data_IF_815570143558
#
_entry.id   IF_815570143558
#
_cell.length_a   1.000
_cell.length_b   1.000
_cell.length_c   1.000
_cell.angle_alpha   90.00
_cell.angle_beta   90.00
_cell.angle_gamma   90.00
#
_symmetry.space_group_name_H-M   'P 1'
#
loop_
_entity.id
_entity.type
_entity.pdbx_description
1 polymer ?
#
# COMPACT_ATOMS: atom_id res chain seq x y z
N UNK A 1 -12.76 9.50 -18.85
CA UNK A 1 -13.02 8.73 -17.61
C UNK A 1 -11.89 9.17 -16.89
N UNK A 2 -11.91 10.02 -15.57
CA UNK A 2 -11.05 10.31 -14.45
C UNK A 2 -10.25 8.86 -13.84
N UNK A 3 -8.74 8.91 -13.66
CA UNK A 3 -8.58 8.12 -13.26
C UNK A 3 -7.57 8.68 -11.87
N UNK A 4 -7.56 8.30 -10.59
CA UNK A 4 -7.03 8.69 -9.47
C UNK A 4 -5.99 7.58 -9.31
N UNK A 5 -4.38 7.50 -8.58
CA UNK A 5 -3.76 7.00 -7.88
C UNK A 5 -3.43 6.86 -6.80
N UNK A 6 -3.70 6.02 -6.04
CA UNK A 6 -3.62 6.35 -4.69
C UNK A 6 -1.91 5.29 -4.34
N UNK A 7 -1.22 6.16 -3.45
CA UNK A 7 0.54 5.12 -3.24
C UNK A 7 0.57 5.19 -1.83
N UNK A 8 0.75 4.17 -1.59
CA UNK A 8 1.15 3.40 0.07
C UNK A 8 2.34 3.90 -0.52
N UNK A 9 2.68 5.14 0.59
CA UNK A 9 4.24 5.89 0.74
C UNK A 9 5.24 4.85 1.36
N UNK A 10 4.70 4.42 2.25
CA UNK A 10 6.15 4.16 2.69
C UNK A 10 6.40 2.08 2.37
N UNK A 11 5.34 1.72 1.63
CA UNK A 11 5.59 0.23 1.12
C UNK A 11 6.06 0.38 0.03
N UNK A 12 5.43 1.62 -0.54
CA UNK A 12 6.88 1.68 -2.13
C UNK A 12 8.09 2.12 -1.59
N UNK A 13 8.35 2.98 -0.50
CA UNK A 13 9.67 3.64 -0.47
C UNK A 13 10.61 2.33 -0.01
N UNK A 14 10.17 2.01 0.98
CA UNK A 14 10.84 0.61 1.67
C UNK A 14 11.22 -0.69 0.60
N UNK A 15 10.03 -0.73 -0.43
CA UNK A 15 10.43 -1.66 -1.19
C UNK A 15 11.24 -0.73 -2.51
N UNK A 16 11.40 0.24 -2.47
CA UNK A 16 12.95 0.74 -3.16
C UNK A 16 14.01 0.91 -2.23
N UNK A 17 14.17 1.18 -1.22
CA UNK A 17 15.28 1.19 -0.70
C UNK A 17 15.89 0.00 -0.63
N UNK A 18 15.14 -1.36 -0.71
CA UNK A 18 15.58 -2.64 -0.45
C UNK A 18 16.07 -3.33 -2.10
N UNK A 19 15.26 -2.79 -3.15
CA UNK A 19 15.31 -2.93 -4.69
C UNK A 19 16.54 -2.50 -5.11
N UNK A 20 17.01 -1.18 -4.67
CA UNK A 20 18.13 -0.48 -5.81
C UNK A 20 19.38 -0.43 -4.66
N UNK A 21 20.50 -0.59 -5.34
CA UNK A 21 21.95 -0.67 -4.57
C UNK A 21 21.98 0.69 -3.36
N UNK A 22 22.14 0.11 -2.34
CA UNK A 22 22.65 1.02 -1.36
C UNK A 22 23.48 2.36 -1.13
N UNK A 23 24.80 1.67 -2.03
CA UNK A 23 26.00 2.69 -2.40
C UNK A 23 25.39 3.40 -3.49
N UNK A 24 24.20 4.00 -3.66
CA UNK A 24 23.83 4.78 -4.68
C UNK A 24 23.57 6.11 -4.18
N UNK A 25 24.62 7.22 -4.58
CA UNK A 25 24.44 8.63 -3.79
C UNK A 25 24.30 9.84 -4.57
N UNK A 26 24.34 11.26 -3.87
CA UNK A 26 23.94 12.20 -4.93
C UNK A 26 25.54 12.84 -4.67
N UNK A 27 24.77 13.69 -6.06
CA UNK A 27 26.50 14.19 -6.36
C UNK A 27 27.24 14.95 -4.84
N UNK A 28 26.67 14.70 -3.72
CA UNK A 28 27.53 15.59 -2.70
C UNK A 28 27.59 14.16 -1.89
N UNK A 29 27.28 13.40 -1.82
CA UNK A 29 27.82 12.15 -1.20
C UNK A 29 26.58 11.33 -0.53
N UNK A 30 25.46 11.88 -0.60
CA UNK A 30 24.30 11.80 0.54
C UNK A 30 23.86 10.21 -0.15
N UNK A 31 23.19 9.47 0.87
CA UNK A 31 22.28 7.87 0.64
C UNK A 31 20.85 8.63 -0.77
N UNK A 32 20.42 7.91 -1.57
CA UNK A 32 19.41 8.42 -2.14
C UNK A 32 18.88 7.27 -2.87
N UNK A 33 19.45 6.11 -2.54
CA UNK A 33 18.64 4.87 -3.39
C UNK A 33 17.52 4.85 -3.60
N UNK A 34 16.82 4.83 -1.92
CA UNK A 34 15.04 4.42 -1.87
C UNK A 34 14.76 5.36 -3.00
N UNK A 35 15.15 7.19 -2.86
CA UNK A 35 13.82 8.16 -3.72
C UNK A 35 14.48 8.43 -5.33
N UNK A 36 15.76 7.36 -5.43
CA UNK A 36 15.76 7.07 -6.96
C UNK A 36 14.76 5.83 -7.32
N UNK A 37 14.74 4.87 -6.35
CA UNK A 37 13.97 3.89 -6.40
C UNK A 37 12.19 4.38 -7.15
N UNK A 38 11.75 5.18 -5.83
CA UNK A 38 10.42 5.58 -5.47
C UNK A 38 10.21 6.42 -6.74
N UNK A 39 10.82 6.97 -7.17
CA UNK A 39 10.65 8.26 -8.13
C UNK A 39 10.79 7.30 -9.77
N UNK A 40 11.71 6.50 -9.52
CA UNK A 40 11.47 5.31 -11.52
C UNK A 40 10.06 4.64 -11.11
N UNK A 41 9.67 4.11 -9.97
CA UNK A 41 8.71 3.14 -9.49
C UNK A 41 7.68 4.16 -10.17
N UNK A 42 6.95 5.80 -10.14
CA UNK A 42 6.71 6.42 -9.61
C UNK A 42 6.10 6.80 -11.42
N UNK A 43 7.55 7.08 -11.84
CA UNK A 43 7.51 7.56 -13.56
C UNK A 43 6.79 6.14 -14.21
N UNK A 44 7.18 4.58 -14.52
CA UNK A 44 7.06 3.73 -14.45
C UNK A 44 5.09 3.49 -14.42
N UNK A 45 4.56 4.00 -13.36
CA UNK A 45 3.22 4.12 -12.74
C UNK A 45 1.96 5.42 -13.76
N UNK A 46 3.29 6.07 -13.72
CA UNK A 46 2.67 7.36 -14.56
C UNK A 46 2.80 6.84 -16.22
N UNK A 47 3.31 6.28 -16.80
CA UNK A 47 3.22 5.95 -18.24
C UNK A 47 2.30 4.48 -18.14
N UNK A 48 2.38 3.50 -17.46
CA UNK A 48 1.34 2.61 -17.45
C UNK A 48 -0.25 3.01 -17.31
N UNK A 49 -0.43 3.74 -16.24
CA UNK A 49 -1.53 3.75 -15.83
C UNK A 49 -2.34 5.13 -16.11
N UNK A 50 -1.43 6.27 -16.59
CA UNK A 50 -1.72 7.53 -16.95
C UNK A 50 -2.49 8.47 -16.36
N UNK A 51 -2.24 8.92 -15.24
CA UNK A 51 -2.87 9.29 -13.96
C UNK A 51 -3.71 10.97 -14.25
N UNK A 52 -4.75 10.88 -14.40
CA UNK A 52 -5.15 12.12 -14.23
C UNK A 52 -4.92 12.90 -13.21
N UNK A 53 -4.86 12.05 -11.85
CA UNK A 53 -5.12 12.17 -10.24
C UNK A 53 -3.95 11.47 -9.38
N UNK A 54 -3.46 12.18 -8.67
CA UNK A 54 -2.25 11.56 -8.17
C UNK A 54 -2.32 11.82 -6.76
N UNK A 55 -2.08 10.90 -5.63
CA UNK A 55 -1.81 11.72 -4.41
C UNK A 55 -1.13 10.19 -3.38
N UNK A 56 -0.01 10.37 -2.99
CA UNK A 56 0.71 9.65 -1.87
C UNK A 56 -0.25 9.58 -0.49
N UNK A 57 -0.14 8.77 0.31
CA UNK A 57 -0.45 8.84 2.10
C UNK A 57 0.50 7.97 2.58
N UNK A 58 0.52 8.87 3.67
CA UNK A 58 1.40 8.75 4.72
C UNK A 58 0.97 7.99 6.12
N UNK A 59 1.75 7.40 7.10
CA UNK A 59 1.13 6.91 8.15
C UNK A 59 1.00 8.35 9.44
N UNK A 60 0.66 8.06 10.06
CA UNK A 60 0.75 8.97 11.12
C UNK A 60 2.50 8.53 11.83
N UNK A 61 3.01 10.12 11.78
CA UNK A 61 4.24 9.71 12.47
C UNK A 61 4.44 10.52 13.39
N UNK A 62 3.83 10.86 14.28
CA UNK A 62 3.83 11.42 15.77
C UNK A 62 2.85 10.56 16.85
N UNK A 63 1.50 10.40 16.49
CA UNK A 63 0.58 9.80 17.36
C UNK A 63 0.63 8.25 16.79
N UNK A 64 0.47 7.59 18.03
CA UNK A 64 0.04 5.89 17.49
C UNK A 64 -1.47 5.72 16.89
N UNK A 65 -1.28 5.05 16.12
CA UNK A 65 -2.53 4.72 15.29
C UNK A 65 -3.87 4.02 16.19
N UNK A 66 -4.68 4.72 16.06
CA UNK A 66 -6.03 3.85 17.17
C UNK A 66 -5.94 2.20 17.28
N UNK A 67 -5.29 1.76 16.45
CA UNK A 67 -4.76 -0.01 16.39
C UNK A 67 -3.97 -0.43 17.25
N UNK A 68 -2.65 0.46 17.53
CA UNK A 68 -1.87 0.35 18.58
C UNK A 68 -2.25 1.12 19.56
N UNK A 69 -3.19 1.65 20.17
CA UNK A 69 -3.27 2.34 20.49
C UNK A 69 -4.32 0.99 21.27
N UNK A 70 -5.38 0.75 20.89
CA UNK A 70 -6.27 -0.23 21.39
C UNK A 70 -5.70 -1.81 20.86
N UNK A 71 -4.41 -2.50 20.43
CA UNK A 71 -4.08 -3.52 20.75
C UNK A 71 -2.57 -3.46 20.90
N UNK A 72 -2.25 -3.61 21.61
CA UNK A 72 -0.02 -3.14 21.52
C UNK A 72 0.37 -3.70 21.05
N UNK A 73 -0.06 -5.37 20.96
CA UNK A 73 1.00 -6.07 20.26
C UNK A 73 0.58 -6.20 18.54
N UNK A 74 0.01 -5.06 18.16
CA UNK A 74 -0.80 -4.94 16.62
C UNK A 74 0.74 -3.84 15.94
N UNK A 75 1.39 -5.05 14.73
CA UNK A 75 2.77 -4.61 14.40
C UNK A 75 3.71 -5.14 14.89
N UNK A 76 3.93 -5.29 16.40
CA UNK A 76 4.82 -5.38 17.74
C UNK A 76 5.86 -6.57 16.93
N UNK A 77 5.51 -7.63 16.25
CA UNK A 77 6.46 -8.77 15.68
C UNK A 77 7.45 -7.82 14.85
N UNK A 78 6.76 -7.17 13.94
CA UNK A 78 7.44 -6.31 12.97
C UNK A 78 9.40 -6.32 13.32
N UNK A 79 10.03 -6.88 12.44
CA UNK A 79 11.31 -6.37 12.56
C UNK A 79 11.81 -5.03 12.05
N UNK A 80 12.83 -4.04 12.95
CA UNK A 80 13.10 -2.96 12.52
C UNK A 80 14.19 -2.80 11.57
N UNK A 81 14.53 -2.42 10.71
CA UNK A 81 15.63 -2.47 10.12
C UNK A 81 17.21 -2.42 10.96
N UNK A 82 18.07 -3.02 10.51
CA UNK A 82 19.61 -3.18 11.52
C UNK A 82 19.23 -1.24 11.68
N UNK A 83 20.39 -0.76 12.62
CA UNK A 83 20.43 0.57 12.80
C UNK A 83 21.10 1.50 11.82
N UNK A 84 21.74 1.18 11.49
CA UNK A 84 22.75 1.63 10.00
C UNK A 84 22.07 1.89 8.81
N UNK A 85 21.24 0.48 8.83
CA UNK A 85 20.28 1.13 7.92
C UNK A 85 18.88 1.97 7.47
N UNK A 86 18.49 1.84 8.82
CA UNK A 86 17.38 2.63 9.34
C UNK A 86 17.81 4.43 9.41
N UNK A 87 18.99 4.48 9.79
CA UNK A 87 20.12 5.92 9.63
C UNK A 87 20.13 6.36 8.00
N UNK A 88 19.89 5.31 7.14
CA UNK A 88 20.21 5.85 5.95
C UNK A 88 19.00 6.02 5.46
N UNK A 89 17.67 4.80 5.49
CA UNK A 89 16.31 5.31 5.50
C UNK A 89 16.01 6.29 5.26
N UNK A 90 16.20 7.05 6.88
CA UNK A 90 15.79 8.05 7.83
C UNK A 90 16.27 8.97 6.82
N UNK A 91 17.18 9.39 6.32
CA UNK A 91 17.62 10.55 5.92
C UNK A 91 17.24 10.61 4.74
N UNK A 92 17.03 9.55 3.94
CA UNK A 92 16.06 9.91 2.61
C UNK A 92 14.58 10.50 2.89
N UNK A 93 14.04 10.49 3.80
CA UNK A 93 12.86 10.77 3.99
C UNK A 93 12.36 12.48 3.38
N UNK A 94 13.17 13.61 3.96
CA UNK A 94 13.12 14.72 3.48
C UNK A 94 13.60 15.12 1.82
N UNK A 95 14.16 14.44 1.68
CA UNK A 95 14.39 13.99 -0.22
C UNK A 95 13.56 13.78 -1.09
N UNK A 96 12.80 12.99 -0.08
CA UNK A 96 11.54 12.17 -0.84
C UNK A 96 10.60 13.78 -0.37
N UNK A 97 10.34 14.14 0.31
CA UNK A 97 9.46 15.16 0.37
C UNK A 97 9.38 16.21 -0.44
N UNK A 98 10.86 16.49 -1.02
CA UNK A 98 11.27 17.56 -1.54
C UNK A 98 10.80 17.22 -2.83
N UNK A 99 11.10 15.80 -3.03
CA UNK A 99 10.72 15.03 -4.60
C UNK A 99 9.08 15.44 -4.95
N UNK A 100 8.60 15.06 -4.07
CA UNK A 100 7.08 14.97 -4.26
C UNK A 100 6.58 16.55 -4.25
N UNK A 101 6.78 17.65 -3.62
CA UNK A 101 6.97 18.90 -3.56
C UNK A 101 6.94 19.39 -4.80
N UNK A 102 8.09 18.76 -5.57
CA UNK A 102 8.70 19.49 -6.60
C UNK A 102 7.94 18.77 -8.17
N UNK A 103 7.46 17.95 -7.89
CA UNK A 103 6.26 17.00 -8.47
C UNK A 103 5.16 17.48 -8.49
N UNK A 104 4.71 18.13 -7.58
CA UNK A 104 3.41 19.12 -7.00
C UNK A 104 2.54 17.58 -6.87
N UNK A 105 2.70 16.59 -6.10
CA UNK A 105 1.94 15.34 -5.83
C UNK A 105 1.50 15.66 -4.09
N UNK A 106 0.06 15.38 -4.37
CA UNK A 106 -0.46 15.49 -2.62
C UNK A 106 -0.14 14.36 -1.84
N UNK A 107 0.46 14.96 -0.38
CA UNK A 107 0.39 13.80 0.38
C UNK A 107 -1.06 14.04 1.71
N UNK A 108 -1.70 12.59 1.56
CA UNK A 108 -2.43 12.81 2.74
C UNK A 108 -1.83 12.32 4.06
N UNK A 109 -2.32 13.20 4.75
CA UNK A 109 -2.51 12.73 6.07
C UNK A 109 -2.99 12.88 7.39
N UNK A 110 -3.56 12.33 8.95
CA UNK A 110 -4.23 12.26 9.61
C UNK A 110 -3.24 11.60 10.71
N UNK A 111 -3.33 12.39 12.00
CA UNK A 111 -2.61 11.80 13.12
C UNK A 111 -3.76 10.36 13.84
N UNK A 112 -2.93 9.98 14.00
CA UNK A 112 -3.66 8.22 14.37
C UNK A 112 -3.73 7.44 13.51
N UNK A 113 -3.87 7.97 12.32
CA UNK A 113 -4.01 6.86 11.52
C UNK A 113 -3.35 6.11 10.13
N UNK A 114 -3.40 5.45 9.69
CA UNK A 114 -2.86 4.71 8.69
C UNK A 114 -2.47 5.44 7.23
N UNK A 115 -1.98 4.80 6.21
CA UNK A 115 -1.80 5.36 5.33
C UNK A 115 -3.27 4.47 4.52
N UNK A 116 -3.22 3.56 5.03
CA UNK A 116 -4.27 2.16 4.11
C UNK A 116 -5.74 2.92 4.58
N UNK A 117 -5.79 3.72 6.26
CA UNK A 117 -7.14 4.26 6.03
C UNK A 117 -7.61 5.68 5.68
N UNK A 118 -6.29 6.38 5.16
CA UNK A 118 -6.63 7.41 4.20
C UNK A 118 -6.61 7.44 2.80
N UNK A 119 -6.00 6.03 2.19
CA UNK A 119 -6.40 5.36 0.57
C UNK A 119 -7.74 4.95 1.06
N UNK A 120 -8.27 4.27 1.92
CA UNK A 120 -9.82 3.90 2.21
C UNK A 120 -10.54 5.19 1.99
N UNK A 121 -10.42 6.14 2.73
CA UNK A 121 -11.36 7.28 2.72
C UNK A 121 -11.07 8.16 1.58
N UNK A 122 -10.35 8.25 0.90
CA UNK A 122 -10.19 8.76 0.15
C UNK A 122 -11.06 8.53 -1.21
N UNK A 123 -10.69 7.11 -1.37
CA UNK A 123 -11.65 6.15 -2.55
C UNK A 123 -13.04 6.37 -2.09
N UNK A 124 -13.61 6.28 -0.92
CA UNK A 124 -14.61 6.46 -0.43
C UNK A 124 -15.53 8.10 -0.77
N UNK A 125 -14.61 9.45 -0.70
CA UNK A 125 -14.79 10.42 -1.13
C UNK A 125 -14.63 10.31 -2.42
N UNK A 126 -14.35 9.53 -3.67
CA UNK A 126 -14.28 9.71 -5.03
C UNK A 126 -15.27 9.96 -5.71
N UNK A 127 -15.32 10.73 -7.18
CA UNK A 127 -16.20 11.92 -8.01
C UNK A 127 -16.45 10.29 -8.34
N UNK A 128 -18.39 9.85 -9.09
CA UNK A 128 -18.63 9.07 -9.46
C UNK A 128 -17.78 8.64 -11.40
N UNK A 129 -17.68 9.38 -11.45
CA UNK A 129 -16.86 9.46 -12.99
C UNK A 129 -15.45 9.15 -13.04
N UNK A 130 -14.71 9.25 -11.69
CA UNK A 130 -13.56 8.38 -11.10
C UNK A 130 -13.45 7.13 -10.94
N UNK A 131 -12.38 6.13 -11.19
CA UNK A 131 -11.80 5.23 -10.83
C UNK A 131 -10.44 5.36 -10.12
N UNK A 132 -10.08 4.50 -8.88
CA UNK A 132 -9.36 4.44 -8.63
C UNK A 132 -8.48 3.23 -8.89
N UNK A 133 -6.88 3.47 -8.96
CA UNK A 133 -6.07 2.65 -8.65
C UNK A 133 -5.15 2.52 -7.70
N UNK A 134 -5.05 1.81 -6.27
CA UNK A 134 -4.43 1.73 -5.45
C UNK A 134 -3.46 1.09 -5.29
N UNK A 135 -1.94 1.51 -5.45
CA UNK A 135 -0.84 1.03 -5.36
C UNK A 135 -0.07 0.46 -4.51
N UNK A 136 0.03 -0.43 -3.66
CA UNK A 136 0.32 -1.09 -2.63
C UNK A 136 1.22 -2.66 -2.56
N UNK A 137 1.88 -2.92 -2.00
CA UNK A 137 1.94 -4.68 -1.72
C UNK A 137 1.01 -5.33 -0.90
N UNK A 138 0.84 -4.37 -0.09
CA UNK A 138 -0.19 -4.46 1.14
C UNK A 138 -1.06 -4.95 0.97
N UNK A 139 -1.76 -6.49 0.82
CA UNK A 139 -2.91 -7.16 0.48
C UNK A 139 -4.26 -6.70 1.39
N UNK A 140 -4.09 -6.03 2.45
CA UNK A 140 -5.16 -5.81 3.68
C UNK A 140 -6.06 -4.91 2.27
N UNK A 141 -5.25 -3.96 1.48
CA UNK A 141 -5.67 -2.80 0.84
C UNK A 141 -7.08 -3.21 -0.24
N UNK A 142 -7.01 -4.93 -0.62
CA UNK A 142 -7.76 -5.37 -1.21
C UNK A 142 -9.37 -5.34 -1.22
N UNK A 143 -9.78 -5.52 0.17
CA UNK A 143 -10.69 -5.62 0.49
C UNK A 143 -11.32 -4.03 0.33
N UNK A 144 -10.51 -2.98 -0.65
CA UNK A 144 -10.97 -1.53 -1.39
C UNK A 144 -11.63 -2.17 -2.50
N UNK A 145 -11.27 -2.96 -3.71
CA UNK A 145 -11.59 -3.83 -4.83
C UNK A 145 -13.41 -3.84 -4.67
N UNK A 146 -13.05 -2.69 -5.65
CA UNK A 146 -15.16 -2.68 -6.07
C UNK A 146 -14.76 -2.28 -7.54
N UNK A 147 -16.43 -2.39 -8.33
CA UNK A 147 -16.03 -2.15 -9.67
C UNK A 147 -15.31 -0.61 -10.41
N UNK A 148 -15.12 0.33 -9.81
CA UNK A 148 -14.19 1.37 -10.18
C UNK A 148 -12.51 1.24 -9.22
N UNK A 149 -12.76 0.42 -8.09
CA UNK A 149 -11.71 0.35 -7.25
C UNK A 149 -10.38 -0.93 -7.88
N UNK A 150 -9.25 -0.41 -8.48
CA UNK A 150 -8.45 -1.54 -8.69
C UNK A 150 -7.12 -1.81 -7.88
N UNK A 151 -6.38 -2.75 -7.53
CA UNK A 151 -5.32 -2.76 -6.59
C UNK A 151 -3.96 -2.96 -7.83
N UNK A 152 -3.20 -2.09 -8.03
CA UNK A 152 -1.95 -2.22 -8.72
C UNK A 152 -0.69 -2.88 -7.67
N UNK A 153 -0.19 -4.26 -7.91
CA UNK A 153 0.67 -5.03 -7.68
C UNK A 153 1.58 -4.69 -8.42
N UNK A 154 2.63 -4.05 -7.75
CA UNK A 154 4.12 -3.78 -8.72
C UNK A 154 4.87 -4.73 -8.78
N UNK A 155 5.49 -4.94 -10.12
CA UNK A 155 6.68 -6.01 -10.23
C UNK A 155 7.35 -6.40 -9.42
N UNK A 156 7.76 -7.68 -9.15
CA UNK A 156 8.31 -8.46 -8.34
C UNK A 156 9.55 -9.47 -9.08
N UNK A 157 10.73 -8.08 -9.19
CA UNK A 157 11.86 -9.25 -9.99
C UNK A 157 12.16 -9.11 -11.31
N UNK A 158 12.74 -9.88 -11.84
CA UNK A 158 12.70 -10.08 -13.52
C UNK A 158 11.09 -10.83 -14.02
N UNK A 159 10.80 -11.74 -12.75
CA UNK A 159 9.69 -13.21 -13.20
C UNK A 159 8.34 -12.67 -13.44
N UNK A 160 7.38 -12.08 -12.14
CA UNK A 160 6.18 -11.17 -12.06
C UNK A 160 6.43 -9.62 -12.56
N UNK A 161 5.30 -9.81 -13.68
CA UNK A 161 5.08 -8.35 -14.17
C UNK A 161 3.97 -7.42 -13.25
N UNK A 162 3.88 -5.91 -13.21
CA UNK A 162 3.02 -5.61 -12.40
C UNK A 162 1.60 -6.09 -13.15
N UNK A 163 0.94 -5.54 -12.46
CA UNK A 163 -0.53 -6.37 -12.73
C UNK A 163 -1.66 -5.54 -11.85
N UNK A 164 -2.52 -4.93 -12.82
CA UNK A 164 -4.20 -4.76 -12.27
C UNK A 164 -5.04 -5.64 -12.29
N UNK A 165 -4.96 -5.96 -10.57
CA UNK A 165 -5.76 -6.70 -9.91
C UNK A 165 -7.24 -6.13 -9.40
N UNK A 166 -8.36 -6.81 -9.63
CA UNK A 166 -9.78 -6.19 -9.49
C UNK A 166 -10.78 -7.42 -9.14
N UNK A 167 -11.87 -7.35 -9.26
CA UNK A 167 -13.00 -8.45 -8.29
C UNK A 167 -12.66 -9.53 -9.15
N UNK A 168 -12.36 -9.98 -10.22
CA UNK A 168 -12.22 -11.29 -11.08
C UNK A 168 -11.06 -11.78 -10.52
N UNK A 169 -9.51 -11.36 -10.02
CA UNK A 169 -8.56 -11.94 -9.99
C UNK A 169 -8.49 -11.50 -8.52
N UNK A 170 -9.52 -11.21 -7.55
CA UNK A 170 -9.33 -11.44 -6.01
C UNK A 170 -10.21 -12.85 -6.24
N UNK A 171 -11.17 -12.83 -6.80
CA UNK A 171 -12.69 -13.82 -6.75
C UNK A 171 -11.67 -14.86 -7.27
N UNK A 172 -10.83 -15.64 -8.35
CA UNK A 172 -9.85 -16.18 -8.74
C UNK A 172 -9.02 -16.62 -7.50
N UNK A 173 -8.64 -15.75 -6.60
CA UNK A 173 -7.62 -16.09 -6.05
C UNK A 173 -8.45 -16.85 -4.64
N UNK A 174 -9.30 -15.97 -4.02
CA UNK A 174 -9.86 -16.12 -2.46
C UNK A 174 -10.90 -17.07 -3.25
N UNK A 175 -11.77 -16.60 -3.81
CA UNK A 175 -12.99 -17.86 -4.29
C UNK A 175 -14.46 -16.98 -3.45
N UNK A 176 -14.04 -15.64 -2.82
CA UNK A 176 -14.83 -15.00 -2.21
C UNK A 176 -15.32 -13.44 -2.96
N UNK A 177 -15.61 -12.57 -2.24
CA UNK A 177 -15.67 -11.18 -2.89
C UNK A 177 -14.62 -10.64 -1.95
N UNK A 178 -14.05 -9.40 -2.69
CA UNK A 178 -13.04 -8.76 -2.07
C UNK A 178 -13.71 -8.17 -0.17
N UNK A 179 -15.07 -8.02 -0.51
CA UNK A 179 -16.26 -7.15 0.88
C UNK A 179 -15.79 -7.93 2.05
N UNK A 180 -15.29 -9.46 1.40
CA UNK A 180 -15.02 -10.45 2.53
C UNK A 180 -14.05 -10.49 2.84
N UNK A 181 -12.62 -9.78 2.96
CA UNK A 181 -11.26 -9.67 3.06
C UNK A 181 -10.93 -9.84 4.13
N UNK A 182 -12.13 -8.80 5.23
CA UNK A 182 -12.15 -8.16 6.23
C UNK A 182 -12.60 -9.67 7.43
N UNK A 183 -14.10 -10.27 6.84
CA UNK A 183 -14.04 -10.82 7.46
C UNK A 183 -13.36 -12.79 7.91
N UNK A 184 -12.71 -13.08 6.71
CA UNK A 184 -11.82 -14.13 6.04
C UNK A 184 -10.51 -13.79 7.35
N UNK A 185 -10.33 -12.11 7.36
CA UNK A 185 -9.04 -11.94 8.09
C UNK A 185 -9.30 -12.47 9.68
N UNK A 186 -10.81 -11.92 10.19
CA UNK A 186 -11.22 -11.54 11.32
C UNK A 186 -10.96 -13.30 11.76
N UNK A 187 -11.15 -14.28 11.54
CA UNK A 187 -11.26 -15.99 11.75
C UNK A 187 -9.55 -16.27 11.21
N UNK A 188 -8.82 -16.45 10.58
CA UNK A 188 -8.03 -16.82 9.75
C UNK A 188 -6.35 -15.84 10.95
N UNK A 189 -6.98 -14.79 11.33
CA UNK A 189 -5.92 -13.75 12.14
C UNK A 189 -4.77 -13.71 10.95
N UNK A 190 -3.64 -12.72 11.21
CA UNK A 190 -2.64 -12.12 10.38
C UNK A 190 -1.44 -12.16 10.88
N UNK A 191 -0.74 -13.07 10.89
CA UNK A 191 0.78 -13.21 11.18
C UNK A 191 1.74 -12.03 10.93
N UNK A 192 1.43 -11.20 10.11
CA UNK A 192 2.40 -10.10 9.73
C UNK A 192 1.92 -8.80 10.29
N UNK A 193 0.87 -8.73 10.85
CA UNK A 193 0.32 -7.62 11.22
C UNK A 193 0.21 -7.92 12.76
N UNK A 194 0.28 -9.32 13.27
CA UNK A 194 0.38 -9.74 15.02
C UNK A 194 -1.59 -9.74 14.98
N UNK A 195 -1.86 -9.92 13.98
CA UNK A 195 -4.09 -9.78 14.42
C UNK A 195 -4.44 -11.23 15.14
N UNK A 196 -5.02 -11.67 15.78
CA UNK A 196 -5.00 -12.88 16.07
C UNK A 196 -5.98 -13.70 15.60
N UNK A 197 -6.82 -13.29 15.26
CA UNK A 197 -7.68 -14.73 14.78
C UNK A 197 -9.14 -15.47 15.51
N UNK A 198 -9.13 -16.09 15.12
CA UNK A 198 -10.07 -17.58 15.81
C UNK A 198 -9.19 -18.58 16.42
N UNK A 199 -8.14 -18.99 17.31
CA UNK A 199 -7.48 -20.31 17.66
C UNK A 199 -8.01 -21.38 17.04
N UNK A 200 -7.53 -22.15 15.99
CA UNK A 200 -7.71 -23.28 15.40
C UNK A 200 -8.36 -22.76 13.90
N UNK A 201 -8.74 -21.98 13.40
CA UNK A 201 -9.35 -21.59 12.62
C UNK A 201 -7.81 -21.19 11.37
N UNK A 202 -7.26 -21.91 10.62
CA UNK A 202 -7.05 -21.48 9.35
C UNK A 202 -7.57 -21.31 8.43
N UNK A 203 -6.88 -20.80 7.28
CA UNK A 203 -7.00 -19.95 5.76
C UNK A 203 -8.27 -21.10 5.53
N UNK A 204 -7.95 -22.27 5.27
CA UNK A 204 -9.00 -22.97 4.79
C UNK A 204 -10.35 -23.35 5.35
N UNK A 205 -10.20 -23.34 6.59
CA UNK A 205 -11.49 -23.19 7.09
C UNK A 205 -12.01 -21.53 7.33
N UNK A 206 -11.61 -21.07 7.20
CA UNK A 206 -11.68 -19.45 7.33
C UNK A 206 -12.60 -19.14 6.15
N UNK A 207 -12.09 -19.44 4.79
CA UNK A 207 -12.38 -19.38 3.46
C UNK A 207 -13.85 -20.18 3.29
N UNK A 208 -13.39 -20.90 4.09
CA UNK A 208 -14.93 -21.83 3.65
C UNK A 208 -15.92 -21.66 4.63
N UNK A 209 -15.64 -20.83 5.55
CA UNK A 209 -17.08 -20.51 6.19
C UNK A 209 -17.46 -19.03 5.55
N UNK A 210 -16.72 -18.42 5.07
CA UNK A 210 -17.04 -16.97 4.29
C UNK A 210 -17.42 -16.92 2.85
N UNK A 211 -17.07 -18.54 2.35
CA UNK A 211 -17.89 -18.69 1.27
C UNK A 211 -19.16 -19.08 1.07
N UNK A 212 -19.54 -19.79 2.67
CA UNK A 212 -20.72 -20.54 2.59
C UNK A 212 -21.64 -19.57 3.65
N UNK A 213 -21.35 -18.47 4.46
CA UNK A 213 -21.82 -17.26 5.24
C UNK A 213 -21.91 -16.33 4.99
N UNK A 214 -21.05 -16.12 4.41
CA UNK A 214 -21.07 -14.59 3.99
C UNK A 214 -19.82 -13.76 5.18
N UNK A 215 -20.19 -12.88 6.34
CA UNK A 215 -20.10 -12.66 7.31
C UNK A 215 -19.41 -13.28 8.64
N UNK A 216 -18.39 -12.47 9.58
CA UNK A 216 -18.58 -13.06 10.46
C UNK A 216 -19.09 -13.18 11.10
N UNK A 217 -20.58 -12.00 11.52
CA UNK A 217 -22.03 -11.96 11.65
C UNK A 217 -22.70 -12.76 11.66
N UNK A 218 -22.81 -13.66 9.93
CA UNK A 218 -23.68 -14.34 9.50
C UNK A 218 -23.16 -16.06 10.26
N UNK A 219 -22.13 -15.80 10.06
CA UNK A 219 -20.93 -16.91 10.61
C UNK A 219 -21.55 -17.71 12.31
N UNK A 220 -21.73 -16.65 13.09
CA UNK A 220 -22.43 -16.70 14.50
C UNK A 220 -23.57 -16.99 14.38
N UNK A 221 -24.55 -16.27 13.67
CA UNK A 221 -25.77 -16.64 13.63
C UNK A 221 -25.91 -18.24 13.04
N UNK A 222 -25.46 -18.74 12.43
CA UNK A 222 -25.64 -20.15 12.15
C UNK A 222 -24.56 -20.79 12.84
N UNK A 223 -24.23 -20.67 13.75
CA UNK A 223 -23.06 -21.13 14.68
C UNK A 223 -23.09 -22.87 14.96
N UNK A 224 -24.35 -23.19 15.38
CA UNK A 224 -25.76 -24.48 15.19
C UNK A 224 -25.43 -25.55 14.00
N UNK A 225 -25.31 -24.87 12.94
CA UNK A 225 -25.22 -25.78 11.50
C UNK A 225 -23.60 -26.07 10.95
N UNK A 226 -22.89 -25.44 11.62
CA UNK A 226 -21.20 -25.26 11.57
C UNK A 226 -20.66 -26.56 12.26
N UNK A 227 -19.53 -27.55 11.71
CA UNK A 227 -19.20 -28.38 12.51
C UNK A 227 -18.94 -28.66 13.63
N UNK A 228 -19.30 -30.01 15.00
CA UNK A 228 -19.18 -28.82 15.86
C UNK A 228 -18.08 -28.58 16.69
N UNK A 229 -16.63 -29.24 16.30
CA UNK A 229 -15.51 -28.88 16.33
C UNK A 229 -14.94 -27.43 16.36
N UNK A 230 -15.56 -26.70 15.15
CA UNK A 230 -14.82 -25.58 14.42
C UNK A 230 -16.11 -24.38 15.13
N UNK A 231 -17.60 -24.87 15.50
CA UNK A 231 -18.36 -24.02 16.05
C UNK A 231 -18.05 -23.93 17.91
N UNK A 232 -17.30 -24.92 18.07
CA UNK A 232 -17.24 -24.74 19.85
C UNK A 232 -15.79 -24.01 19.47
N UNK A 233 -14.89 -23.82 18.86
CA UNK A 233 -13.33 -23.00 18.73
C UNK A 233 -14.50 -21.39 18.24
N UNK A 234 -14.78 -21.29 17.27
CA UNK A 234 -15.35 -19.83 16.96
C UNK A 234 -16.26 -19.34 18.67
N UNK A 235 -17.30 -20.41 18.86
CA UNK A 235 -17.66 -19.77 20.51
C UNK A 235 -16.60 -19.48 21.32
N UNK A 236 -15.61 -20.02 21.37
CA UNK A 236 -15.00 -19.65 22.66
C UNK A 236 -13.55 -18.54 22.13
N UNK A 237 -13.40 -18.43 20.81
CA UNK A 237 -12.58 -17.42 19.98
C UNK A 237 -13.35 -16.41 19.55
N UNK A 238 -14.90 -15.85 20.38
CA UNK A 238 -15.38 -14.47 19.37
C UNK A 238 -14.87 -13.57 19.92
N UNK A 239 -14.29 -13.36 21.23
CA UNK A 239 -13.98 -12.40 21.38
C UNK A 239 -13.01 -11.53 20.41
N UNK A 240 -11.89 -12.65 19.92
CA UNK A 240 -10.49 -12.66 19.28
C UNK A 240 -11.09 -12.15 17.78
N UNK A 241 -12.21 -12.58 17.26
CA UNK A 241 -12.84 -12.79 16.01
C UNK A 241 -13.10 -11.17 15.94
N UNK A 242 -14.11 -10.68 17.11
CA UNK A 242 -14.02 -9.78 16.67
C UNK A 242 -13.40 -8.50 17.14
N UNK A 243 -12.10 -8.52 17.57
CA UNK A 243 -10.94 -7.48 17.74
C UNK A 243 -10.10 -7.94 16.56
N UNK A 244 -10.12 -8.65 15.63
CA UNK A 244 -9.62 -9.32 14.54
C UNK A 244 -10.02 -8.49 13.56
N UNK A 245 -11.48 -8.16 13.23
CA UNK A 245 -12.24 -7.30 12.25
C UNK A 245 -12.11 -6.34 12.51
N UNK A 246 -12.24 -5.85 13.55
CA UNK A 246 -11.76 -4.36 13.70
C UNK A 246 -10.05 -3.72 13.52
N UNK A 247 -9.64 -4.69 14.30
CA UNK A 247 -7.97 -4.42 13.47
C UNK A 247 -7.50 -4.34 12.32
N UNK A 248 -8.57 -5.25 11.16
CA UNK A 248 -8.74 -5.49 9.92
C UNK A 248 -9.32 -4.54 8.81
N UNK A 249 -10.34 -4.29 9.78
CA UNK A 249 -11.02 -3.28 9.34
C UNK A 249 -9.96 -1.90 8.67
N UNK A 250 -10.59 -1.37 7.28
CA UNK A 250 -10.21 0.04 6.86
C UNK A 250 -10.55 1.07 7.27
N UNK A 251 -10.51 1.69 7.78
CA UNK A 251 -11.38 3.12 8.41
C UNK A 251 -11.61 4.22 6.70
N UNK A 252 -12.61 4.66 6.88
CA UNK A 252 -13.11 4.91 5.24
C UNK A 252 -13.77 6.28 5.67
N UNK A 253 -13.71 6.52 7.08
CA UNK A 253 -14.35 8.10 7.23
C UNK A 253 -13.31 8.60 8.44
N UNK A 254 -12.00 8.72 7.87
CA UNK A 254 -10.91 8.83 8.75
C UNK A 254 -10.92 10.65 8.82
N UNK A 255 -10.58 11.29 9.38
CA UNK A 255 -10.75 13.15 9.16
C UNK A 255 -9.40 14.01 8.28
N UNK A 256 -9.45 13.28 7.20
CA UNK A 256 -8.89 14.28 6.02
C UNK A 256 -10.08 14.11 5.14
N UNK A 257 -10.04 15.54 4.25
CA UNK A 257 -11.31 15.48 3.43
C UNK A 257 -10.29 16.16 1.99
N UNK A 258 -10.47 14.87 1.47
CA UNK A 258 -9.70 14.93 -0.21
C UNK A 258 -10.12 16.52 -1.25
N UNK A 259 -9.53 17.01 -1.02
CA UNK A 259 -9.82 18.15 -2.33
C UNK A 259 -9.42 17.63 -3.41
N UNK A 260 -10.23 16.94 -4.67
CA UNK A 260 -9.82 16.33 -5.54
C UNK A 260 -9.74 16.90 -6.26
N UNK A 261 -9.63 18.27 -6.66
CA UNK A 261 -8.87 19.24 -7.52
C UNK A 261 -7.42 19.26 -7.54
N UNK A 262 -7.04 19.29 -6.29
CA UNK A 262 -6.05 20.15 -5.64
C UNK A 262 -4.46 17.88 -6.32
N UNK A 263 -5.58 16.81 -6.04
CA UNK A 263 -4.83 15.66 -6.63
C UNK A 263 -4.34 15.85 -7.95
N UNK A 264 -4.77 16.72 -8.89
CA UNK A 264 -4.82 17.29 -10.38
C UNK A 264 -2.88 16.64 -10.62
N UNK A 265 -2.87 15.91 -11.39
CA UNK A 265 -1.80 15.46 -11.74
C UNK A 265 -1.20 15.65 -13.15
N UNK A 266 -0.37 16.44 -13.94
CA UNK A 266 -0.05 17.13 -15.09
C UNK A 266 1.27 15.88 -15.61
N UNK A 267 1.79 15.05 -14.65
CA UNK A 267 3.47 14.34 -15.81
C UNK A 267 3.92 15.31 -14.73
N UNK A 268 5.44 14.76 -15.16
CA UNK A 268 6.43 15.09 -13.70
C UNK A 268 7.56 15.75 -14.82
N UNK A 269 6.96 15.99 -16.13
CA UNK A 269 7.90 16.74 -16.76
C UNK A 269 7.72 18.64 -16.63
N UNK A 270 8.44 18.77 -15.26
CA UNK A 270 8.15 19.99 -14.53
C UNK A 270 9.67 20.81 -14.49
N UNK A 271 10.30 22.12 -14.72
CA UNK A 271 10.89 22.77 -14.48
C UNK A 271 11.91 22.31 -12.54
N UNK A 272 11.27 22.05 -11.78
CA UNK A 272 11.74 22.21 -10.35
C UNK A 272 12.06 20.54 -10.52
N UNK A 273 11.24 19.44 -10.93
CA UNK A 273 11.73 18.04 -11.33
C UNK A 273 13.13 17.66 -11.81
N UNK A 274 12.96 18.27 -13.02
CA UNK A 274 14.87 18.68 -13.86
C UNK A 274 15.72 19.13 -12.83
N UNK A 275 15.07 20.38 -12.72
CA UNK A 275 16.63 20.79 -11.41
C UNK A 275 16.71 20.21 -10.15
N UNK A 276 15.84 19.47 -9.63
CA UNK A 276 16.13 18.09 -8.71
C UNK A 276 17.25 17.08 -9.38
N UNK A 277 16.90 16.34 -10.00
CA UNK A 277 17.13 15.92 -10.60
C UNK A 277 18.52 15.29 -10.82
N UNK A 278 19.15 16.76 -11.76
CA UNK A 278 20.43 17.34 -12.05
C UNK A 278 21.00 17.34 -11.00
N UNK A 279 20.55 18.04 -9.42
CA UNK A 279 21.32 18.42 -8.36
C UNK A 279 21.78 16.85 -8.03
N UNK A 280 21.24 15.92 -7.81
CA UNK A 280 20.91 14.24 -7.25
C UNK A 280 21.58 13.51 -8.11
N UNK A 281 21.52 14.36 -9.65
CA UNK A 281 22.87 13.24 -10.52
C UNK A 281 21.92 12.10 -11.86
N UNK A 282 20.65 11.70 -11.00
CA UNK A 282 19.73 11.48 -12.00
C UNK A 282 19.39 11.57 -13.46
N UNK A 283 20.58 10.71 -13.94
CA UNK A 283 20.88 11.18 -15.40
C UNK A 283 20.18 10.15 -16.29
N UNK A 284 19.65 8.95 -15.90
CA UNK A 284 18.67 8.09 -16.36
C UNK A 284 17.63 8.42 -16.65
N UNK A 285 16.73 9.01 -15.20
CA UNK A 285 15.53 9.27 -15.41
C UNK A 285 15.64 11.23 -16.41
N UNK A 286 16.28 11.61 -16.01
CA UNK A 286 16.36 13.08 -16.71
C UNK A 286 16.10 12.48 -18.56
N UNK A 287 16.98 12.15 -18.62
CA UNK A 287 16.52 11.10 -20.35
C UNK A 287 15.47 10.12 -20.69
N UNK A 288 14.93 9.59 -19.61
CA UNK A 288 13.37 9.25 -19.74
C UNK A 288 12.39 10.25 -20.09
N UNK A 289 12.74 11.15 -19.17
CA UNK A 289 12.17 12.39 -19.36
C UNK A 289 11.65 13.08 -20.59
N UNK A 290 12.57 13.34 -20.91
CA UNK A 290 12.94 13.97 -22.56
C UNK A 290 12.64 12.63 -23.82
N UNK A 291 12.29 11.80 -23.12
CA UNK A 291 11.64 10.71 -24.15
C UNK A 291 12.66 10.31 -24.83
N UNK A 292 14.12 10.03 -24.68
CA UNK A 292 14.57 9.17 -24.97
C UNK A 292 14.56 7.67 -24.89
N UNK A 293 14.71 6.52 -25.62
CA UNK A 293 14.40 5.26 -25.11
C UNK A 293 15.20 4.91 -23.84
N UNK A 294 14.66 4.27 -22.53
CA UNK A 294 15.16 4.00 -21.69
C UNK A 294 16.73 2.90 -21.93
N UNK A 295 17.47 3.45 -21.81
CA UNK A 295 18.79 2.35 -21.66
C UNK A 295 18.32 1.01 -20.20
N UNK A 296 18.56 -0.44 -20.77
CA UNK A 296 17.95 -1.43 -19.93
C UNK A 296 18.43 -0.98 -18.67
N UNK A 297 17.72 -1.27 -17.78
CA UNK A 297 18.23 -1.10 -15.94
C UNK A 297 19.13 -2.38 -15.72
N UNK A 298 20.28 -2.39 -16.39
CA UNK A 298 21.28 -3.52 -16.30
C UNK A 298 21.97 -3.09 -14.52
N UNK A 299 21.72 -3.95 -13.90
CA UNK A 299 22.26 -3.48 -12.21
C UNK A 299 23.79 -3.73 -12.58
N UNK A 300 24.14 -4.30 -13.80
CA UNK A 300 26.28 -3.74 -13.61
C UNK A 300 26.24 -2.12 -14.31
N UNK A 301 25.66 -1.83 -14.75
CA UNK A 301 25.73 0.09 -15.27
C UNK A 301 25.72 1.01 -13.95
N UNK A 302 24.95 0.47 -12.67
CA UNK A 302 24.98 1.40 -11.69
C UNK A 302 26.38 1.76 -10.91
N UNK A 303 27.68 0.99 -11.27
CA UNK A 303 28.41 0.89 -10.90
C UNK A 303 29.52 1.85 -11.33
N UNK A 304 29.01 2.70 -12.25
CA UNK A 304 30.18 3.98 -12.78
C UNK A 304 29.43 5.44 -12.74
N UNK A 305 28.80 5.73 -11.89
CA UNK A 305 28.33 6.79 -11.57
C UNK A 305 29.39 7.43 -10.13
#
# INVERSE_FOLDING_TARGET
MNRLVLIDTLNFFHRAFHAYPPQLTTLQGESINAVYGFATMLFNLGVELKPTHLAVAYESEKEPTFRVLEFPAYKATRVPLPPEEQVQFDSQLPLLGEFLAAAKITALRAEGFEADDLIGTAVHQLPSDTEAVVASNDRDLTQLISPRVHFYLPAVGSKQKAKLYGEKEFFEEYGFPPAQMVDYKALRGDPSDNIPGVRGIGEKTAAELVKRYGTVADIYKHILEIRPAVAQKLADGKKEAELSYKLATIVTDAPVKIDYEKLRFLGFDRPEVHALFERWGFRSLLKKMAGEEPVPDNKDQMKLL
#
